data_IF_161192673448
#
_entry.id   IF_161192673448
#
_cell.length_a   1.000
_cell.length_b   1.000
_cell.length_c   1.000
_cell.angle_alpha   90.00
_cell.angle_beta   90.00
_cell.angle_gamma   90.00
#
_symmetry.space_group_name_H-M   'P 1'
#
loop_
_entity.id
_entity.type
_entity.pdbx_description
1 polymer ?
#
# COMPACT_ATOMS: atom_id res chain seq x y z
N UNK A 1 -3.39 0.32 -4.66
CA UNK A 1 -2.99 1.24 -6.22
C UNK A 1 -1.50 0.91 -6.26
N UNK A 2 -1.00 2.19 -7.36
CA UNK A 2 0.70 2.14 -7.46
C UNK A 2 0.67 2.91 -6.48
N UNK A 3 1.64 2.33 -5.73
CA UNK A 3 2.53 3.55 -4.88
C UNK A 3 3.64 3.98 -5.66
N UNK A 4 3.65 5.38 -5.18
CA UNK A 4 4.31 6.72 -5.32
C UNK A 4 5.88 6.44 -5.60
N UNK A 5 6.72 6.99 -6.97
CA UNK A 5 8.43 6.63 -6.40
C UNK A 5 8.45 7.84 -5.54
N UNK A 6 7.87 8.72 -5.07
CA UNK A 6 8.85 9.58 -4.03
C UNK A 6 8.29 8.83 -2.76
N UNK A 7 7.34 8.51 -2.29
CA UNK A 7 6.93 7.45 -1.03
C UNK A 7 7.36 5.89 -1.30
N UNK A 8 7.96 5.05 -2.26
CA UNK A 8 9.15 4.39 -1.97
C UNK A 8 10.92 4.80 -1.77
N UNK A 9 10.99 5.94 -2.46
CA UNK A 9 11.94 6.46 -1.75
C UNK A 9 12.26 7.22 -0.57
N UNK A 10 10.84 7.59 0.43
CA UNK A 10 11.34 7.69 1.59
C UNK A 10 11.49 6.69 2.33
N UNK A 11 10.52 5.34 1.96
CA UNK A 11 10.83 3.94 2.76
C UNK A 11 11.85 3.46 2.64
N UNK A 12 12.83 3.79 1.34
CA UNK A 12 14.35 3.05 1.29
C UNK A 12 15.38 3.98 1.55
N UNK A 13 14.98 5.19 2.18
CA UNK A 13 15.98 6.01 2.69
C UNK A 13 15.71 5.90 4.19
N UNK A 14 14.32 5.56 4.82
CA UNK A 14 14.07 5.28 6.30
C UNK A 14 14.54 4.25 6.72
N UNK A 15 15.12 2.82 5.66
CA UNK A 15 14.94 1.41 5.87
C UNK A 15 16.19 1.00 5.80
N UNK A 16 17.20 1.60 4.76
CA UNK A 16 18.24 0.82 4.12
C UNK A 16 19.61 0.92 4.97
N UNK A 17 20.30 0.01 5.13
CA UNK A 17 21.59 -0.19 6.01
C UNK A 17 22.79 0.59 5.20
N UNK A 18 22.73 0.66 4.67
CA UNK A 18 23.83 1.47 3.39
C UNK A 18 23.50 2.36 2.76
N UNK A 19 24.15 3.31 2.40
CA UNK A 19 23.42 4.28 0.72
C UNK A 19 23.33 3.87 -0.58
N UNK A 20 22.34 3.29 -0.74
CA UNK A 20 22.22 2.67 -2.07
C UNK A 20 21.27 1.07 -1.79
N UNK A 21 21.26 0.78 -0.69
CA UNK A 21 20.84 -0.68 -0.16
C UNK A 21 19.55 -0.76 -0.53
N UNK A 22 18.54 -1.36 -1.66
CA UNK A 22 17.50 -1.60 -2.28
C UNK A 22 17.09 -2.92 -1.75
N UNK A 23 18.00 -3.69 -1.46
CA UNK A 23 17.87 -5.37 -1.66
C UNK A 23 17.82 -6.01 -0.11
N UNK A 24 17.95 -5.34 1.04
CA UNK A 24 18.16 -5.57 1.77
C UNK A 24 16.58 -6.00 2.55
N UNK A 25 16.59 -7.43 3.47
CA UNK A 25 15.35 -7.57 3.50
C UNK A 25 14.41 -6.77 4.34
N UNK A 26 14.93 -5.81 4.65
CA UNK A 26 14.09 -4.90 5.60
C UNK A 26 13.80 -3.50 4.86
N UNK A 27 14.34 -3.78 3.69
CA UNK A 27 13.90 -2.93 3.10
C UNK A 27 12.43 -3.07 2.26
N UNK A 28 12.63 -4.29 1.68
CA UNK A 28 11.77 -4.87 1.36
C UNK A 28 10.18 -6.00 1.80
N UNK A 29 10.68 -5.57 3.00
CA UNK A 29 9.12 -5.67 4.32
C UNK A 29 8.76 -4.17 4.22
N UNK A 30 9.63 -3.52 4.46
CA UNK A 30 8.84 -2.02 4.60
C UNK A 30 8.22 -1.52 3.62
N UNK A 31 8.44 -1.85 1.90
CA UNK A 31 8.18 -2.14 0.87
C UNK A 31 6.36 -2.82 0.53
N UNK A 32 6.67 -3.93 0.92
CA UNK A 32 5.25 -4.96 1.41
C UNK A 32 4.81 -4.04 2.24
N UNK A 33 4.65 -4.08 3.39
CA UNK A 33 3.89 -3.45 4.29
C UNK A 33 3.30 -2.58 3.91
N UNK A 34 3.72 -1.67 3.53
CA UNK A 34 3.13 -0.05 3.30
C UNK A 34 2.39 -0.21 1.69
N UNK A 35 2.91 -1.25 1.14
CA UNK A 35 1.88 -2.17 -0.23
C UNK A 35 0.40 -2.33 0.34
N UNK A 36 0.61 -3.22 1.64
CA UNK A 36 -0.34 -4.37 2.17
C UNK A 36 -1.32 -3.28 3.14
N UNK A 37 -0.68 -2.20 3.66
CA UNK A 37 -1.68 -1.00 4.13
C UNK A 37 -2.48 -0.04 3.28
N UNK A 38 -2.28 -0.36 2.07
CA UNK A 38 -2.91 0.65 0.83
C UNK A 38 -4.11 0.09 0.64
N UNK A 39 -3.40 -1.43 0.12
CA UNK A 39 -4.62 -2.56 -0.25
C UNK A 39 -5.57 -2.95 1.06
N UNK A 40 -5.14 -2.97 2.11
CA UNK A 40 -6.38 -3.30 2.85
C UNK A 40 -7.15 -1.67 3.39
N UNK A 41 -6.82 -0.42 3.07
CA UNK A 41 -7.40 0.40 2.81
C UNK A 41 -8.76 0.88 1.84
N UNK A 42 -8.46 0.04 0.57
CA UNK A 42 -9.32 -0.35 -0.31
C UNK A 42 -9.91 -1.17 -0.25
N UNK A 43 -10.13 -2.79 0.59
CA UNK A 43 -10.87 -3.49 0.75
C UNK A 43 -11.78 -3.25 2.00
N UNK A 44 -11.91 -1.85 2.37
CA UNK A 44 -13.10 -1.74 2.67
C UNK A 44 -14.51 -2.12 1.94
N UNK A 45 -14.92 -2.95 2.77
CA UNK A 45 -16.04 -3.38 1.75
C UNK A 45 -16.85 -2.07 1.18
N UNK A 46 -16.80 -2.26 -0.28
CA UNK A 46 -17.61 -0.81 -0.85
C UNK A 46 -19.02 -1.47 -0.92
N UNK A 47 -20.34 -0.93 0.10
CA UNK A 47 -21.84 -1.30 -0.30
C UNK A 47 -21.71 -1.96 -1.86
N UNK A 48 -21.95 -2.83 -2.39
CA UNK A 48 -22.19 -2.87 -3.33
C UNK A 48 -23.71 -2.88 -3.94
N UNK A 49 -23.83 -1.63 -4.08
CA UNK A 49 -25.44 -0.91 -3.90
C UNK A 49 -25.92 -2.03 -5.47
N UNK A 50 -26.26 -3.26 -5.34
CA UNK A 50 -26.70 -3.63 -5.69
C UNK A 50 -28.39 -2.68 -6.04
N UNK A 51 -29.17 -1.79 -7.08
CA UNK A 51 -30.33 -1.47 -7.37
C UNK A 51 -31.40 -1.63 -5.72
N UNK A 52 -31.36 -0.22 -5.79
CA UNK A 52 -33.01 0.39 -5.03
C UNK A 52 -33.35 -0.28 -5.92
N UNK A 53 -34.48 -1.18 -5.52
CA UNK A 53 -35.93 -1.43 -5.28
C UNK A 53 -36.50 -0.82 -3.74
N UNK A 54 -36.62 0.82 -4.47
CA UNK A 54 -38.10 1.16 -4.34
C UNK A 54 -39.54 0.50 -5.08
N UNK A 55 -40.31 0.15 -4.02
CA UNK A 55 -41.40 0.15 -4.33
C UNK A 55 -42.32 -0.66 -3.49
N UNK A 56 -43.03 0.00 -2.32
CA UNK A 56 -44.27 -0.62 -1.75
C UNK A 56 -43.98 -1.58 -0.09
#
# INVERSE_FOLDING_TARGET
>A
MAMTAAQKAEIVKGFQRAEGDTGSSEVQIALLTARINDLTRTSRPTPRTTTAVVAC
#
